data_IF_195538434379
#
_entry.id   IF_195538434379
#
_cell.length_a   1.000
_cell.length_b   1.000
_cell.length_c   1.000
_cell.angle_alpha   90.00
_cell.angle_beta   90.00
_cell.angle_gamma   90.00
#
_symmetry.space_group_name_H-M   'P 1'
#
loop_
_entity.id
_entity.type
_entity.pdbx_description
1 polymer ?
#
# COMPACT_ATOMS: atom_id res chain seq x y z
N UNK A 1 -31.94 -14.27 -1.14
CA UNK A 1 -30.88 -13.20 -0.79
C UNK A 1 -29.50 -14.43 -0.60
N UNK A 2 -29.23 -14.89 -2.02
CA UNK A 2 -28.18 -15.80 -1.76
C UNK A 2 -26.58 -14.82 -1.52
N UNK A 3 -26.47 -13.75 -2.26
CA UNK A 3 -25.39 -13.15 -2.54
C UNK A 3 -25.14 -12.25 -1.27
N UNK A 4 -26.09 -12.10 -0.14
CA UNK A 4 -25.53 -11.51 0.89
C UNK A 4 -24.93 -12.17 1.90
N UNK A 5 -25.39 -13.65 2.21
CA UNK A 5 -24.91 -14.70 2.75
C UNK A 5 -23.50 -15.05 2.45
N UNK A 6 -23.63 -15.27 1.32
CA UNK A 6 -22.40 -15.89 0.16
C UNK A 6 -20.92 -14.76 1.26
N UNK A 7 -21.42 -13.45 0.64
CA UNK A 7 -20.52 -12.30 1.12
C UNK A 7 -20.16 -12.21 2.48
N UNK A 8 -21.18 -12.24 3.28
CA UNK A 8 -20.85 -12.47 4.72
C UNK A 8 -19.85 -13.91 4.79
N UNK A 9 -19.94 -14.81 4.40
CA UNK A 9 -19.51 -16.19 4.71
C UNK A 9 -17.89 -16.38 4.19
N UNK A 10 -17.55 -15.58 3.09
CA UNK A 10 -16.19 -15.08 2.70
C UNK A 10 -15.58 -13.75 3.76
N UNK A 11 -16.07 -13.08 4.54
CA UNK A 11 -15.54 -11.99 5.53
C UNK A 11 -14.43 -12.54 6.47
N UNK A 12 -13.26 -12.27 6.99
CA UNK A 12 -12.91 -12.36 8.28
C UNK A 12 -13.71 -11.75 9.12
N UNK A 13 -13.45 -12.20 10.64
CA UNK A 13 -14.28 -11.70 11.62
C UNK A 13 -14.03 -10.39 12.06
N UNK A 14 -13.19 -10.08 11.52
CA UNK A 14 -12.89 -8.15 11.55
C UNK A 14 -13.91 -7.44 10.15
N UNK A 15 -14.07 -8.18 9.24
CA UNK A 15 -14.53 -7.38 8.10
C UNK A 15 -16.21 -7.51 8.35
N UNK A 16 -16.54 -8.38 9.31
CA UNK A 16 -17.88 -8.92 9.31
C UNK A 16 -18.62 -7.50 10.33
N UNK A 17 -17.77 -7.18 11.33
CA UNK A 17 -17.90 -5.70 12.25
C UNK A 17 -18.42 -4.83 11.18
N UNK A 18 -17.76 -4.96 10.44
CA UNK A 18 -17.89 -3.33 9.75
C UNK A 18 -19.48 -3.01 8.59
N UNK A 19 -19.92 -4.78 8.79
CA UNK A 19 -21.21 -4.57 7.88
C UNK A 19 -22.19 -5.36 8.57
N UNK A 20 -22.20 -5.15 10.16
CA UNK A 20 -23.14 -5.42 10.82
C UNK A 20 -24.16 -4.38 10.80
N UNK A 21 -25.32 -4.71 10.64
CA UNK A 21 -26.51 -3.99 10.13
C UNK A 21 -26.91 -3.72 9.04
N UNK A 22 -26.08 -4.19 7.95
CA UNK A 22 -26.34 -3.81 6.38
C UNK A 22 -27.37 -5.26 5.87
N UNK A 23 -28.75 -4.60 5.50
CA UNK A 23 -29.82 -5.32 4.68
C UNK A 23 -29.39 -5.83 3.53
N UNK A 24 -28.80 -5.62 2.59
CA UNK A 24 -28.38 -5.64 1.51
C UNK A 24 -26.98 -5.98 0.81
N UNK A 25 -27.05 -6.85 -0.28
CA UNK A 25 -25.51 -7.53 -0.95
C UNK A 25 -24.78 -6.33 -0.93
N UNK A 26 -25.61 -5.18 -1.74
CA UNK A 26 -25.29 -3.44 -2.35
C UNK A 26 -24.39 -3.04 -1.03
N UNK A 27 -25.49 -2.92 0.22
CA UNK A 27 -24.97 -2.47 1.91
C UNK A 27 -23.28 -2.42 1.94
N UNK A 28 -23.54 -4.06 1.63
CA UNK A 28 -22.23 -5.09 2.49
C UNK A 28 -21.34 -4.35 1.87
N UNK A 29 -20.79 -4.84 0.29
CA UNK A 29 -20.35 -4.16 -0.91
C UNK A 29 -19.75 -2.88 -0.59
N UNK A 30 -20.71 -1.87 -0.51
CA UNK A 30 -20.10 -0.42 -0.09
C UNK A 30 -19.32 -0.11 0.85
N UNK A 31 -19.88 -1.02 1.84
CA UNK A 31 -19.32 -0.70 3.34
C UNK A 31 -17.80 -1.50 3.33
N UNK A 32 -17.79 -2.21 2.87
CA UNK A 32 -16.15 -3.02 2.17
C UNK A 32 -15.59 -2.59 1.51
N UNK A 33 -16.19 -1.80 0.07
CA UNK A 33 -15.61 -0.72 -0.63
C UNK A 33 -14.69 0.40 0.05
N UNK A 34 -15.73 1.05 0.88
CA UNK A 34 -15.77 2.41 1.50
C UNK A 34 -13.68 2.08 2.69
N UNK A 35 -14.39 1.29 3.20
CA UNK A 35 -13.28 0.58 4.02
C UNK A 35 -12.09 0.12 3.81
N UNK A 36 -12.19 -0.58 2.64
CA UNK A 36 -10.94 -1.09 2.12
C UNK A 36 -10.46 0.31 1.07
N UNK A 37 -11.28 0.71 0.08
CA UNK A 37 -10.51 1.92 -0.34
C UNK A 37 -9.81 2.36 0.35
N UNK A 38 -10.62 3.25 1.24
CA UNK A 38 -9.87 4.02 2.19
C UNK A 38 -8.48 3.46 2.74
N UNK A 39 -8.35 2.42 3.43
CA UNK A 39 -7.08 1.54 3.47
C UNK A 39 -6.57 1.53 2.30
N UNK A 40 -6.44 1.59 0.94
CA UNK A 40 -5.83 1.75 -0.42
C UNK A 40 -5.26 3.22 -0.28
N UNK A 41 -6.35 4.19 -0.21
CA UNK A 41 -5.35 5.31 -0.32
C UNK A 41 -4.98 6.05 1.12
N UNK A 42 -5.01 4.95 2.33
CA UNK A 42 -3.86 5.83 3.14
C UNK A 42 -2.84 5.11 3.12
N UNK A 43 -2.61 3.35 2.32
CA UNK A 43 -1.71 2.74 2.69
C UNK A 43 -0.90 2.85 1.53
N UNK A 44 -1.09 3.34 0.02
CA UNK A 44 -1.04 4.55 -0.95
C UNK A 44 -0.06 5.55 -0.75
N UNK A 45 -0.63 6.50 -0.10
CA UNK A 45 -0.08 7.35 0.87
C UNK A 45 1.30 7.09 2.16
N UNK A 46 0.83 5.99 2.58
CA UNK A 46 2.06 6.06 3.86
C UNK A 46 3.08 4.72 2.80
N UNK A 47 2.83 4.21 2.07
CA UNK A 47 3.82 3.42 0.97
C UNK A 47 4.47 4.61 0.15
N UNK A 48 4.58 5.77 -0.44
CA UNK A 48 4.78 7.27 -1.10
C UNK A 48 5.24 7.60 -0.24
N UNK A 49 5.10 8.01 1.31
CA UNK A 49 5.61 8.57 2.68
C UNK A 49 7.20 7.74 2.31
N UNK A 50 6.80 6.55 2.88
CA UNK A 50 7.78 5.35 3.02
C UNK A 50 8.68 5.64 2.10
N UNK A 51 8.73 5.51 0.57
CA UNK A 51 9.51 5.99 -0.84
C UNK A 51 10.84 7.25 -0.30
N UNK A 52 9.97 8.18 0.02
CA UNK A 52 10.42 9.73 0.38
C UNK A 52 11.62 9.88 1.81
N UNK A 53 11.28 8.92 2.53
CA UNK A 53 11.98 8.93 3.79
C UNK A 53 13.24 7.72 3.70
N UNK A 54 13.08 6.89 2.98
CA UNK A 54 13.68 5.77 2.77
C UNK A 54 14.94 5.92 2.97
N UNK A 55 16.34 5.67 3.67
CA UNK A 55 17.40 5.86 3.57
C UNK A 55 18.12 4.38 3.98
N UNK A 56 19.22 4.85 3.23
CA UNK A 56 20.51 3.52 3.21
C UNK A 56 20.74 3.17 4.69
N UNK A 57 21.17 4.75 5.83
CA UNK A 57 21.78 4.50 6.56
C UNK A 57 22.87 3.31 7.21
N UNK A 58 22.64 2.64 7.97
CA UNK A 58 23.94 1.34 7.81
C UNK A 58 23.97 0.50 7.15
N UNK A 59 22.50 0.11 6.52
CA UNK A 59 22.36 -1.18 5.48
C UNK A 59 23.31 -1.13 4.18
N UNK A 60 23.87 -1.92 3.83
CA UNK A 60 24.63 -2.34 2.45
C UNK A 60 23.41 -2.09 1.36
N UNK A 61 23.74 -1.19 0.11
CA UNK A 61 23.50 -0.84 -1.11
C UNK A 61 22.32 -1.65 -1.39
N UNK A 62 22.76 -3.18 -1.70
CA UNK A 62 21.37 -3.87 -1.77
C UNK A 62 20.48 -4.14 -1.24
N UNK A 63 20.50 -4.13 0.40
CA UNK A 63 19.41 -4.02 0.83
C UNK A 63 18.59 -3.06 0.69
N UNK A 64 19.11 -1.96 0.74
CA UNK A 64 18.64 -0.60 0.61
C UNK A 64 17.55 -0.84 -0.60
N UNK A 65 18.33 -1.06 -1.62
CA UNK A 65 17.70 -1.03 -2.92
C UNK A 65 16.45 -1.94 -3.28
N UNK A 66 16.82 -3.32 -2.08
CA UNK A 66 15.60 -4.06 -2.33
C UNK A 66 14.52 -3.80 -1.39
N UNK A 67 15.07 -3.24 -0.84
CA UNK A 67 13.24 -2.49 0.56
C UNK A 67 12.91 -1.78 -0.83
N UNK A 68 13.21 -0.50 -1.14
CA UNK A 68 12.85 0.48 -2.12
C UNK A 68 12.36 -0.34 -3.46
N UNK A 69 12.52 -1.08 -4.01
CA UNK A 69 11.97 -2.17 -4.78
C UNK A 69 10.30 -2.73 -4.17
N UNK A 70 10.44 -3.22 -3.06
CA UNK A 70 9.23 -3.99 -2.60
C UNK A 70 8.19 -2.89 -2.09
N UNK A 71 8.79 -1.71 -1.90
CA UNK A 71 7.75 -0.51 -2.05
C UNK A 71 7.18 -0.13 -3.07
N UNK A 72 7.51 -0.21 -3.93
CA UNK A 72 7.52 0.12 -5.61
C UNK A 72 6.45 -0.99 -5.99
N UNK A 73 6.60 -2.15 -5.67
CA UNK A 73 5.80 -3.44 -6.30
C UNK A 73 4.48 -3.16 -5.27
N UNK A 74 4.75 -2.79 -4.40
CA UNK A 74 3.09 -2.70 -3.30
C UNK A 74 2.40 -1.49 -3.78
N UNK A 75 2.98 -0.33 -4.58
CA UNK A 75 2.41 0.65 -5.07
C UNK A 75 2.11 0.23 -5.89
N UNK A 76 2.72 -0.22 -7.10
CA UNK A 76 2.32 -0.82 -8.18
C UNK A 76 1.09 -1.98 -8.25
N UNK A 77 0.87 -2.90 -7.06
CA UNK A 77 0.15 -3.79 -6.82
C UNK A 77 -1.12 -3.02 -6.36
N UNK A 78 -0.69 -1.88 -5.80
CA UNK A 78 -2.33 -1.13 -5.55
C UNK A 78 -2.53 0.11 -6.49
N UNK A 79 -2.22 -0.41 -7.95
CA UNK A 79 -2.83 0.23 -9.05
C UNK A 79 -1.87 1.51 -9.41
N UNK A 80 -1.11 2.13 -8.62
CA UNK A 80 -0.32 2.76 -8.44
C UNK A 80 0.76 3.36 -9.82
N UNK A 81 0.46 4.30 -11.02
CA UNK A 81 1.75 4.39 -12.05
C UNK A 81 2.62 4.82 -11.17
N UNK A 82 3.46 4.45 -10.60
CA UNK A 82 5.14 5.20 -10.12
C UNK A 82 5.97 5.49 -11.74
N UNK A 83 5.92 6.20 -12.05
CA UNK A 83 7.54 6.82 -12.94
C UNK A 83 8.65 6.51 -12.30
N UNK A 84 9.86 5.56 -13.15
CA UNK A 84 11.48 5.00 -12.92
C UNK A 84 11.66 6.15 -12.12
N UNK A 85 11.71 7.17 -12.90
CA UNK A 85 12.49 8.47 -12.66
C UNK A 85 12.24 9.05 -11.37
N UNK A 86 11.03 8.81 -10.57
CA UNK A 86 10.79 9.27 -9.18
C UNK A 86 11.30 8.30 -8.26
N UNK A 87 11.27 6.74 -8.68
CA UNK A 87 12.05 5.54 -7.94
C UNK A 87 13.70 5.98 -7.72
N UNK A 88 14.18 6.48 -9.20
CA UNK A 88 15.69 6.70 -8.93
C UNK A 88 16.37 7.90 -8.40
N UNK A 89 14.97 9.45 -8.37
CA UNK A 89 15.48 10.43 -7.32
C UNK A 89 15.64 9.90 -5.67
N UNK A 90 14.53 9.59 -5.40
CA UNK A 90 13.99 8.51 -4.17
C UNK A 90 14.96 8.23 -3.73
N UNK A 91 16.01 7.34 -4.61
CA UNK A 91 16.94 6.20 -4.53
C UNK A 91 18.19 6.91 -4.14
N UNK A 92 18.54 8.05 -4.79
CA UNK A 92 19.89 9.03 -4.64
C UNK A 92 19.35 9.81 -3.75
N UNK A 93 18.28 9.96 -3.44
CA UNK A 93 18.04 11.40 -2.34
C UNK A 93 18.33 10.51 -0.92
N UNK A 94 17.89 9.08 -0.90
CA UNK A 94 17.98 8.17 0.33
C UNK A 94 19.70 7.37 0.54
N UNK A 95 20.44 7.86 -0.56
CA UNK A 95 22.10 7.15 -0.40
C UNK A 95 23.08 8.58 0.67
N UNK A 96 23.67 8.17 1.58
CA UNK A 96 24.51 9.35 2.40
C UNK A 96 25.59 10.03 1.44
N UNK A 97 25.71 11.08 1.62
CA UNK A 97 26.80 12.06 1.37
C UNK A 97 28.22 11.40 0.81
N UNK A 98 28.52 10.06 1.70
CA UNK A 98 29.34 9.77 0.95
C UNK A 98 30.08 9.10 -0.05
N UNK A 99 28.29 8.78 -0.92
CA UNK A 99 27.75 8.62 -2.49
C UNK A 99 27.86 9.37 -3.36
N UNK A 100 27.97 10.58 -3.26
CA UNK A 100 27.34 12.01 -3.53
C UNK A 100 29.10 12.47 -4.47
N UNK A 101 30.33 11.66 -3.76
CA UNK A 101 31.49 11.70 -4.10
C UNK A 101 32.17 12.04 -5.97
N UNK A 102 31.25 13.33 -7.06
CA UNK A 102 31.92 13.85 -7.38
C UNK A 102 30.78 14.82 -8.64
#
# INVERSE_FOLDING_TARGET
MPLLSLLIATLSDDAIEHVVGCKTSHEVWTALQNRYMSISSASVNHLKAELHIIQKGGDNVDKYLLRMKVIRDKLTAAGEKIIDNDVVIAALTGLPADFDMI
#
